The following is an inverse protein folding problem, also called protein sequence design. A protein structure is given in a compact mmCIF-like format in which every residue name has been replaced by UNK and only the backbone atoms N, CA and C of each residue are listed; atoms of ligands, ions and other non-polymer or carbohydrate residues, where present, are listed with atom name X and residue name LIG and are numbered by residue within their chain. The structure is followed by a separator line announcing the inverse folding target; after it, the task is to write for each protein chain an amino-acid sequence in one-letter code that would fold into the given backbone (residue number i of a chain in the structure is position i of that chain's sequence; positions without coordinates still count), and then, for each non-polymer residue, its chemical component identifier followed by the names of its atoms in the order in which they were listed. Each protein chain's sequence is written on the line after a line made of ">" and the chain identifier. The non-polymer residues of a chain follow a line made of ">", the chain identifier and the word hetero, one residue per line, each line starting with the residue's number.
data_IF_742937107144
#
_entry.id   IF_742937107144
#
_cell.length_a   1.000
_cell.length_b   1.000
_cell.length_c   1.000
_cell.angle_alpha   90.00
_cell.angle_beta   90.00
_cell.angle_gamma   90.00
#
_symmetry.space_group_name_H-M   'P 1'
#
loop_
_entity.id
_entity.type
_entity.pdbx_description
1 polymer ?
#
# COMPACT_ATOMS: atom_id res chain seq x y z
N UNK A 1 8.35 -13.12 -26.63
CA UNK A 1 7.78 -12.67 -25.76
C UNK A 1 6.14 -12.24 -25.41
N UNK A 2 5.27 -12.42 -24.35
CA UNK A 2 3.75 -12.59 -24.41
C UNK A 2 3.50 -11.44 -24.41
N UNK A 3 2.82 -10.72 -25.20
CA UNK A 3 2.52 -9.44 -25.25
C UNK A 3 1.22 -9.13 -23.62
N UNK A 4 1.70 -9.11 -22.54
CA UNK A 4 0.64 -8.75 -21.45
C UNK A 4 -0.15 -7.58 -22.23
N UNK A 5 -1.62 -7.85 -22.11
CA UNK A 5 -2.63 -6.85 -22.49
C UNK A 5 -3.31 -5.71 -21.00
N UNK A 6 -2.66 -4.49 -21.27
CA UNK A 6 -3.48 -3.32 -20.33
C UNK A 6 -4.91 -3.40 -20.86
N UNK A 7 -5.61 -3.96 -21.64
CA UNK A 7 -7.11 -4.35 -21.79
C UNK A 7 -7.58 -5.16 -21.61
N UNK A 8 -7.37 -6.77 -20.75
CA UNK A 8 -7.58 -7.30 -19.95
C UNK A 8 -8.71 -7.00 -19.46
N UNK A 9 -9.61 -8.00 -19.76
CA UNK A 9 -10.74 -7.28 -18.59
C UNK A 9 -10.64 -8.10 -16.97
N UNK A 10 -10.23 -7.61 -16.28
CA UNK A 10 -9.97 -7.47 -14.80
C UNK A 10 -11.27 -7.14 -13.62
N UNK A 11 -11.51 -7.80 -12.81
CA UNK A 11 -12.71 -7.88 -11.96
C UNK A 11 -11.76 -7.76 -10.47
N UNK A 12 -11.22 -6.96 -9.74
CA UNK A 12 -11.07 -6.55 -8.31
C UNK A 12 -11.46 -5.97 -7.68
N UNK A 13 -11.91 -6.98 -6.61
CA UNK A 13 -13.12 -6.95 -5.50
C UNK A 13 -11.84 -6.61 -4.40
N UNK A 14 -11.56 -5.59 -3.53
CA UNK A 14 -10.99 -5.40 -2.53
C UNK A 14 -12.09 -5.31 -1.12
N UNK A 15 -11.57 -6.16 0.08
CA UNK A 15 -12.42 -6.19 1.33
C UNK A 15 -12.04 -5.13 2.14
N UNK A 16 -12.78 -4.25 2.58
CA UNK A 16 -12.49 -3.36 4.30
C UNK A 16 -11.33 -3.93 4.79
N UNK A 17 -10.03 -3.97 5.60
CA UNK A 17 -9.67 -4.70 5.65
C UNK A 17 -9.92 -4.83 7.74
N UNK A 18 -11.05 -4.30 8.06
CA UNK A 18 -11.65 -4.60 9.25
C UNK A 18 -12.65 -5.78 9.45
N UNK A 19 -13.08 -6.05 7.76
CA UNK A 19 -13.87 -7.10 7.81
C UNK A 19 -12.75 -8.59 7.05
N UNK A 20 -11.62 -8.01 6.69
CA UNK A 20 -10.85 -8.85 6.52
C UNK A 20 -10.30 -9.82 7.74
N UNK A 21 -10.11 -8.76 8.45
CA UNK A 21 -9.73 -9.12 10.34
C UNK A 21 -10.77 -9.97 10.36
N UNK A 22 -11.74 -9.34 10.47
CA UNK A 22 -12.81 -10.32 11.21
C UNK A 22 -12.84 -11.76 10.56
N UNK A 23 -13.01 -11.84 9.36
CA UNK A 23 -13.26 -12.75 8.31
C UNK A 23 -11.79 -13.82 8.87
N UNK A 24 -10.38 -13.34 9.11
CA UNK A 24 -9.16 -14.26 9.03
C UNK A 24 -9.28 -15.26 10.62
N UNK A 25 -9.45 -13.82 11.56
CA UNK A 25 -9.58 -14.36 13.37
C UNK A 25 -11.32 -15.21 13.34
N UNK A 26 -12.42 -14.96 12.59
CA UNK A 26 -13.50 -16.30 12.68
C UNK A 26 -13.14 -17.62 11.76
N UNK A 27 -12.48 -17.20 10.82
CA UNK A 27 -11.63 -18.65 10.40
C UNK A 27 -10.45 -19.73 11.38
N UNK A 28 -10.20 -18.74 12.26
CA UNK A 28 -8.73 -19.11 12.72
C UNK A 28 -9.47 -20.47 13.58
N UNK A 29 -8.30 -21.52 13.43
CA UNK A 29 -9.06 -23.02 14.50
C UNK A 29 -8.19 -22.68 15.88
N UNK A 30 -8.58 -23.27 16.92
CA UNK A 30 -7.25 -23.44 18.31
C UNK A 30 -7.65 -22.01 18.93
N UNK A 31 -7.94 -21.07 18.85
CA UNK A 31 -7.75 -20.00 19.53
C UNK A 31 -8.29 -19.64 20.92
N UNK A 32 -7.09 -19.10 21.68
CA UNK A 32 -7.49 -19.56 23.38
C UNK A 32 -8.50 -18.23 23.60
N UNK A 33 -9.12 -18.30 24.50
CA UNK A 33 -9.62 -17.07 24.76
C UNK A 33 -9.36 -15.35 25.01
N UNK A 34 -7.85 -15.87 25.25
CA UNK A 34 -6.93 -14.32 25.36
C UNK A 34 -6.74 -13.79 23.83
N UNK A 35 -6.53 -14.80 22.82
CA UNK A 35 -6.38 -14.40 21.59
C UNK A 35 -7.75 -13.86 20.85
N UNK A 36 -8.83 -14.76 21.17
CA UNK A 36 -10.14 -14.38 20.29
C UNK A 36 -10.45 -12.68 20.86
N UNK A 37 -9.86 -12.70 22.64
CA UNK A 37 -9.99 -11.15 22.68
C UNK A 37 -9.29 -10.02 22.23
N UNK A 38 -7.56 -10.74 22.14
CA UNK A 38 -7.08 -9.61 21.37
C UNK A 38 -7.54 -9.23 19.87
N UNK A 39 -8.14 -10.21 19.00
CA UNK A 39 -8.54 -10.02 17.84
C UNK A 39 -9.94 -8.76 17.82
N UNK A 40 -10.68 -9.37 18.55
CA UNK A 40 -11.57 -8.58 18.64
C UNK A 40 -11.29 -6.97 19.23
N UNK A 41 -10.40 -7.23 19.85
CA UNK A 41 -9.76 -5.52 20.18
C UNK A 41 -8.70 -4.68 18.86
N UNK A 42 -8.38 -5.71 18.27
CA UNK A 42 -7.43 -5.69 16.73
C UNK A 42 -8.99 -4.90 15.43
N UNK A 43 -9.80 -5.81 15.88
CA UNK A 43 -10.80 -5.77 14.37
C UNK A 43 -11.74 -3.98 15.23
N UNK A 44 -11.84 -3.94 15.96
CA UNK A 44 -12.57 -2.61 16.80
C UNK A 44 -11.44 -1.96 16.65
N UNK A 45 -10.69 -1.66 16.63
CA UNK A 45 -9.13 -0.36 16.38
C UNK A 45 -9.07 -0.06 15.02
N UNK A 46 -9.26 -1.42 13.94
CA UNK A 46 -9.36 -1.30 12.69
C UNK A 46 -10.78 -0.54 11.90
N UNK A 47 -11.52 -1.15 12.15
CA UNK A 47 -12.53 -0.05 11.99
C UNK A 47 -12.92 1.46 12.50
N UNK A 48 -12.02 1.77 13.88
CA UNK A 48 -12.18 3.26 14.25
C UNK A 48 -10.86 3.74 13.45
N UNK A 49 -9.57 3.49 13.21
CA UNK A 49 -8.87 3.70 12.85
C UNK A 49 -9.44 4.25 10.73
N UNK A 50 -10.26 3.36 10.56
CA UNK A 50 -10.77 3.32 9.02
C UNK A 50 -11.65 5.32 9.16
N UNK A 51 -12.29 4.92 10.02
CA UNK A 51 -13.64 6.31 10.49
C UNK A 51 -12.80 7.58 10.65
N UNK A 52 -12.24 7.76 11.38
CA UNK A 52 -11.13 8.65 12.76
C UNK A 52 -9.73 8.80 12.06
N UNK A 53 -9.37 9.57 12.38
CA UNK A 53 -7.85 10.33 12.33
C UNK A 53 -7.34 9.65 13.75
N UNK A 54 -6.21 9.32 13.91
CA UNK A 54 -5.44 8.65 14.88
C UNK A 54 -5.49 9.41 16.01
N UNK A 55 -5.03 10.96 15.69
CA UNK A 55 -5.20 11.77 17.12
C UNK A 55 -6.70 11.84 17.58
N UNK A 56 -7.53 11.52 17.21
CA UNK A 56 -9.18 10.83 17.62
C UNK A 56 -9.13 9.98 18.38
N UNK A 57 -8.20 8.87 17.92
CA UNK A 57 -8.65 7.26 18.54
C UNK A 57 -8.76 7.36 20.28
N UNK A 58 -9.29 6.63 20.73
CA UNK A 58 -9.90 6.43 22.16
C UNK A 58 -9.42 4.80 22.47
N UNK A 59 -8.75 4.82 23.95
CA UNK A 59 -9.10 3.47 24.27
C UNK A 59 -10.31 2.97 24.62
N UNK A 60 -10.99 3.92 25.40
CA UNK A 60 -12.20 3.58 25.79
C UNK A 60 -13.68 2.98 25.06
N UNK A 61 -13.61 4.06 23.30
CA UNK A 61 -14.16 3.84 22.46
C UNK A 61 -13.58 2.53 21.61
N UNK A 62 -12.40 1.90 21.51
CA UNK A 62 -12.28 0.38 21.49
C UNK A 62 -12.45 -0.44 22.56
N UNK A 63 -12.33 -0.25 23.37
CA UNK A 63 -13.06 -1.47 24.28
C UNK A 63 -14.36 -1.33 24.12
N UNK A 64 -15.25 -0.75 24.12
CA UNK A 64 -16.61 -0.50 24.28
C UNK A 64 -16.98 -1.42 22.49
N UNK A 65 -16.25 -0.92 21.95
CA UNK A 65 -16.94 -1.44 20.43
C UNK A 65 -15.94 -3.21 20.68
N UNK A 66 -15.01 -3.78 21.05
CA UNK A 66 -14.83 -5.10 21.01
C UNK A 66 -15.62 -5.36 22.35
N UNK A 67 -16.52 -4.91 23.13
CA UNK A 67 -17.05 -5.31 24.24
C UNK A 67 -16.47 -5.86 25.41
N UNK A 68 -15.08 -4.99 26.02
CA UNK A 68 -14.21 -5.63 27.18
C UNK A 68 -13.99 -4.52 27.66
N UNK A 69 -13.77 -4.16 29.28
CA UNK A 69 -12.95 -3.51 30.35
C UNK A 69 -11.85 -2.61 29.62
N UNK A 70 -11.46 -1.32 29.92
CA UNK A 70 -9.96 -1.14 29.89
C UNK A 70 -9.19 -1.79 30.59
N UNK A 71 -9.24 -2.31 31.73
CA UNK A 71 -8.31 -2.99 32.60
C UNK A 71 -8.49 -4.32 31.54
N UNK A 72 -8.94 -4.95 30.89
CA UNK A 72 -8.52 -6.33 29.55
C UNK A 72 -7.81 -5.70 28.84
N UNK A 73 -8.09 -4.59 28.28
CA UNK A 73 -7.08 -3.90 26.98
C UNK A 73 -5.62 -4.09 27.38
N UNK A 74 -5.49 -3.16 28.52
CA UNK A 74 -4.40 -3.34 29.01
C UNK A 74 -3.50 -4.09 29.74
N UNK A 75 -3.85 -5.42 29.07
CA UNK A 75 -3.57 -7.03 29.58
C UNK A 75 -2.79 -7.06 28.50
N UNK A 76 -3.31 -6.57 27.04
CA UNK A 76 -2.70 -6.88 25.56
C UNK A 76 -2.14 -5.47 25.02
N UNK A 77 -2.63 -4.78 25.38
CA UNK A 77 -2.00 -3.20 24.75
C UNK A 77 -1.46 -2.11 25.84
N UNK A 78 -0.71 -1.25 25.84
CA UNK A 78 -0.21 -0.50 26.71
C UNK A 78 -1.13 0.53 26.31
N UNK A 79 -1.52 0.99 25.22
CA UNK A 79 -1.84 2.15 24.89
C UNK A 79 -2.39 2.37 23.37
N UNK A 80 -2.89 3.34 22.88
CA UNK A 80 -3.59 3.80 21.54
C UNK A 80 -2.81 3.48 20.34
N UNK A 81 -0.86 3.66 20.55
CA UNK A 81 -0.50 3.78 19.62
C UNK A 81 0.09 2.79 19.30
N UNK A 82 0.13 1.14 20.43
CA UNK A 82 0.61 0.33 20.47
C UNK A 82 -0.44 -0.78 19.09
N UNK A 83 -1.84 -0.66 20.05
CA UNK A 83 -2.67 -1.42 19.29
C UNK A 83 -2.68 -0.31 17.53
N UNK A 84 -2.87 0.38 17.66
CA UNK A 84 -2.57 0.83 16.29
C UNK A 84 -1.20 0.59 15.66
N UNK A 85 -0.36 0.71 15.63
CA UNK A 85 1.11 0.35 15.37
C UNK A 85 0.41 -1.67 14.87
N UNK A 86 0.29 -2.35 15.84
CA UNK A 86 -0.10 -3.85 15.41
C UNK A 86 -1.48 -3.85 14.73
N UNK A 87 -2.51 -3.10 14.40
CA UNK A 87 -3.17 -3.38 13.01
C UNK A 87 -2.41 -2.56 11.89
N UNK A 88 -1.48 -1.41 11.92
CA UNK A 88 -1.31 -0.88 10.98
C UNK A 88 -0.33 -2.04 10.22
N UNK A 89 0.65 -2.57 11.14
CA UNK A 89 1.57 -3.81 10.50
C UNK A 89 0.50 -4.57 10.26
N UNK A 90 -0.16 -5.13 10.29
CA UNK A 90 -1.15 -6.87 9.57
C UNK A 90 -1.84 -6.26 8.38
N UNK A 91 -1.69 -4.58 8.10
CA UNK A 91 -2.65 -4.09 7.47
C UNK A 91 -1.48 -4.19 6.04
N UNK A 92 -0.29 -3.78 6.38
CA UNK A 92 1.36 -3.65 5.91
C UNK A 92 1.16 -5.27 5.05
N UNK A 93 1.21 -6.44 6.13
CA UNK A 93 0.78 -7.75 5.78
C UNK A 93 -0.02 -7.97 4.79
N UNK A 94 -1.55 -7.68 5.03
CA UNK A 94 -2.29 -8.14 4.43
C UNK A 94 -2.30 -7.63 2.56
N UNK A 95 -1.41 -6.68 2.74
CA UNK A 95 -0.80 -5.84 1.53
C UNK A 95 0.38 -6.55 0.46
N UNK A 96 1.05 -7.19 1.27
CA UNK A 96 2.36 -8.03 0.81
C UNK A 96 1.73 -9.06 0.65
N UNK A 97 0.73 -10.01 1.58
CA UNK A 97 0.27 -10.84 1.06
C UNK A 97 -0.47 -10.89 0.24
N UNK A 98 -1.07 -10.03 -1.15
CA UNK A 98 -1.79 -9.96 -2.12
C UNK A 98 -3.70 -10.05 -1.21
N UNK A 99 -3.70 -10.35 -0.01
CA UNK A 99 -5.17 -10.84 0.57
C UNK A 99 -5.73 -10.00 1.02
N UNK A 100 -5.52 -8.76 0.66
CA UNK A 100 -6.91 -7.60 0.40
C UNK A 100 -7.77 -7.77 -0.80
N UNK A 101 -7.62 -8.28 -1.52
CA UNK A 101 -8.32 -8.21 -2.85
C UNK A 101 -8.24 -9.55 -3.26
N UNK A 102 -8.98 -9.76 -4.17
CA UNK A 102 -9.56 -11.01 -5.13
C UNK A 102 -9.17 -10.35 -6.59
N UNK A 103 -9.20 -11.25 -7.74
CA UNK A 103 -8.95 -10.74 -8.62
C UNK A 103 -9.58 -12.00 -9.51
N UNK A 104 -10.25 -11.55 -10.64
CA UNK A 104 -11.04 -12.45 -11.21
C UNK A 104 -10.77 -12.26 -12.47
N UNK A 105 -10.11 -13.11 -13.43
CA UNK A 105 -9.89 -12.45 -15.04
C UNK A 105 -10.07 -14.50 -15.80
N UNK A 106 -10.15 -13.80 -17.09
CA UNK A 106 -9.79 -14.73 -18.40
C UNK A 106 -8.61 -15.66 -18.49
N UNK A 107 -7.77 -14.40 -18.11
CA UNK A 107 -6.28 -14.95 -18.34
C UNK A 107 -5.43 -14.14 -17.46
N UNK A 108 -5.15 -14.77 -16.25
CA UNK A 108 -4.08 -13.85 -15.47
C UNK A 108 -2.21 -13.91 -15.96
N UNK A 109 -1.60 -14.73 -16.77
CA UNK A 109 -0.89 -14.35 -17.14
C UNK A 109 -0.85 -13.57 -18.40
N UNK A 110 -1.44 -13.05 -18.72
CA UNK A 110 -1.69 -11.80 -19.36
C UNK A 110 -1.75 -10.72 -18.82
N UNK A 111 -2.63 -10.15 -17.63
CA UNK A 111 -2.14 -9.29 -17.12
C UNK A 111 -0.98 -8.81 -17.20
N UNK A 112 -0.54 -7.62 -17.46
CA UNK A 112 -0.12 -6.60 -16.95
C UNK A 112 0.74 -6.38 -15.86
N UNK A 113 1.65 -6.27 -14.79
CA UNK A 113 2.09 -6.78 -13.82
C UNK A 113 2.00 -5.29 -12.79
N UNK A 114 2.10 -4.00 -13.61
CA UNK A 114 2.69 -2.62 -13.03
C UNK A 114 1.13 -2.51 -12.86
N UNK A 115 0.36 -2.31 -13.89
CA UNK A 115 -1.41 -2.17 -13.75
C UNK A 115 -2.13 -3.39 -12.60
N UNK A 116 -1.57 -4.30 -12.35
CA UNK A 116 -2.13 -5.11 -11.01
C UNK A 116 -2.23 -4.57 -9.69
N UNK A 117 -0.39 -4.01 -9.83
CA UNK A 117 -0.59 -3.73 -8.28
C UNK A 117 -0.73 -1.95 -8.19
N UNK A 118 -0.54 -1.45 -9.36
CA UNK A 118 -1.58 -0.32 -9.60
C UNK A 118 -2.80 -0.08 -8.85
N UNK A 119 -3.57 -0.94 -9.27
CA UNK A 119 -4.55 -1.17 -9.59
C UNK A 119 -5.26 -1.46 -8.17
N UNK A 120 -4.28 -2.50 -7.82
CA UNK A 120 -4.85 -2.98 -6.08
C UNK A 120 -4.60 -2.13 -5.15
N UNK A 121 -3.10 -1.45 -5.22
CA UNK A 121 -3.19 -0.17 -4.26
C UNK A 121 -4.66 0.91 -4.31
N UNK A 122 -4.94 1.43 -5.67
CA UNK A 122 -5.76 2.35 -5.84
C UNK A 122 -7.19 1.98 -5.16
N UNK A 123 -7.56 0.70 -5.23
CA UNK A 123 -8.78 0.37 -4.71
C UNK A 123 -8.02 -0.18 -3.31
N UNK A 124 -7.26 -0.34 -2.88
CA UNK A 124 -7.10 -0.38 -1.46
C UNK A 124 -7.13 1.02 -0.58
N UNK A 125 -6.57 1.92 -1.17
CA UNK A 125 -6.71 3.19 -0.99
C UNK A 125 -8.35 3.68 -0.88
N UNK A 126 -8.93 3.53 -2.04
CA UNK A 126 -10.64 3.67 -1.93
C UNK A 126 -11.51 3.11 -0.57
N UNK A 127 -11.06 1.40 -0.65
CA UNK A 127 -11.85 1.25 0.55
C UNK A 127 -10.96 1.35 2.06
N UNK A 128 -9.83 1.46 2.15
CA UNK A 128 -9.10 1.84 3.47
C UNK A 128 -8.91 3.18 3.53
N UNK A 129 -9.61 3.91 3.12
CA UNK A 129 -8.79 5.49 2.96
C UNK A 129 -8.20 6.21 4.60
N UNK A 130 -9.09 6.07 5.49
CA UNK A 130 -8.27 6.15 6.88
C UNK A 130 -7.51 5.51 7.36
N UNK A 131 -7.47 3.83 7.54
CA UNK A 131 -5.88 3.24 7.69
C UNK A 131 -4.43 4.17 6.66
N UNK A 132 -4.89 4.22 5.14
CA UNK A 132 -3.94 4.77 4.64
C UNK A 132 -3.60 6.00 5.50
N UNK A 133 -4.35 6.81 5.74
CA UNK A 133 -4.25 8.20 6.60
C UNK A 133 -3.39 7.51 7.81
N UNK A 134 -4.05 6.93 8.76
CA UNK A 134 -3.38 7.01 9.94
C UNK A 134 -1.80 6.46 9.55
N UNK A 135 -1.90 5.21 8.68
CA UNK A 135 -0.20 4.89 7.96
C UNK A 135 0.56 6.34 7.88
N UNK A 136 0.26 6.81 7.40
CA UNK A 136 1.17 8.37 6.82
C UNK A 136 1.45 9.44 7.83
N UNK A 137 0.07 9.29 8.93
CA UNK A 137 0.63 10.35 10.34
C UNK A 137 1.73 9.61 11.24
N UNK A 138 0.84 8.12 11.65
CA UNK A 138 1.47 7.55 12.65
C UNK A 138 3.32 7.29 12.23
N UNK A 139 3.68 7.20 11.22
CA UNK A 139 5.18 6.80 10.89
C UNK A 139 6.32 8.35 11.22
N UNK A 140 5.33 9.54 11.05
CA UNK A 140 5.88 10.84 11.32
C UNK A 140 6.17 11.09 13.30
N UNK A 141 5.02 10.18 13.41
CA UNK A 141 4.33 10.54 15.29
C UNK A 141 5.10 9.20 16.22
N UNK A 142 5.50 7.80 15.41
CA UNK A 142 5.90 6.82 16.38
C UNK A 142 7.28 6.45 15.70
N UNK A 143 8.69 6.45 16.40
CA UNK A 143 9.59 5.65 15.88
C UNK A 143 9.59 4.21 15.52
N UNK A 144 8.91 3.18 16.46
CA UNK A 144 8.69 2.19 15.74
C UNK A 144 7.69 1.51 15.20
N UNK A 145 6.73 2.41 14.71
CA UNK A 145 6.09 2.23 13.06
C UNK A 145 6.97 2.56 12.14
N UNK A 146 7.58 4.10 12.44
CA UNK A 146 8.84 4.21 11.18
C UNK A 146 9.08 2.94 10.82
N UNK A 147 10.10 2.26 11.64
CA UNK A 147 10.96 1.52 11.11
C UNK A 147 10.35 -0.03 10.37
N UNK A 148 8.98 -0.46 11.01
CA UNK A 148 8.34 -1.26 10.80
C UNK A 148 7.44 -0.51 8.83
N UNK A 149 7.17 0.07 8.78
CA UNK A 149 7.07 0.87 8.08
C UNK A 149 7.98 1.59 6.69
N UNK A 150 9.37 1.65 6.90
CA UNK A 150 10.80 2.03 6.27
C UNK A 150 10.70 0.67 5.97
N UNK A 151 10.88 -0.38 6.34
CA UNK A 151 11.25 -2.22 6.02
C UNK A 151 10.02 -2.83 4.77
N UNK A 152 8.69 -2.34 5.05
CA UNK A 152 7.71 -2.52 4.15
C UNK A 152 8.13 -1.70 2.88
N UNK A 153 8.14 -0.51 2.62
CA UNK A 153 8.48 -0.14 1.56
C UNK A 153 9.26 -0.58 1.17
N UNK A 154 11.12 -0.61 1.76
CA UNK A 154 11.60 -1.18 1.24
C UNK A 154 11.67 -2.48 0.38
N UNK A 155 10.95 -3.45 0.92
CA UNK A 155 10.94 -4.39 0.47
C UNK A 155 9.75 -4.30 -0.59
N UNK A 156 9.05 -3.73 -0.86
CA UNK A 156 8.24 -3.78 -2.11
C UNK A 156 8.76 -3.03 -3.07
N UNK A 157 9.71 -1.65 -2.87
CA UNK A 157 10.28 -1.24 -3.80
C UNK A 157 11.39 -1.98 -4.15
N UNK A 158 12.24 -2.52 -3.30
CA UNK A 158 13.23 -3.35 -4.04
C UNK A 158 12.53 -4.41 -5.33
N UNK A 159 11.76 -5.39 -4.68
CA UNK A 159 10.85 -6.22 -5.83
C UNK A 159 10.44 -5.56 -7.06
N UNK A 160 10.18 -4.24 -6.91
CA UNK A 160 10.36 -3.43 -8.40
C UNK A 160 10.85 -3.02 -9.29
N UNK A 161 12.20 -2.51 -8.61
CA UNK A 161 13.57 -2.47 -9.30
C UNK A 161 13.75 -3.83 -9.54
N UNK A 162 14.09 -5.21 -9.12
CA UNK A 162 14.55 -6.09 -9.72
C UNK A 162 13.90 -6.47 -10.71
N UNK A 163 12.28 -6.43 -10.36
CA UNK A 163 11.67 -6.43 -12.14
C UNK A 163 11.99 -5.34 -13.11
N UNK A 164 12.26 -4.36 -12.85
CA UNK A 164 12.73 -3.53 -13.93
C UNK A 164 13.65 -3.90 -14.67
N UNK A 165 14.69 -4.11 -13.66
CA UNK A 165 16.06 -4.70 -14.11
C UNK A 165 16.12 -5.86 -14.89
N UNK A 166 14.79 -6.98 -14.55
CA UNK A 166 15.13 -8.30 -14.99
C UNK A 166 14.44 -7.79 -16.75
N UNK A 167 13.24 -6.89 -16.93
CA UNK A 167 12.40 -6.62 -18.23
C UNK A 167 12.93 -5.75 -18.73
N UNK A 168 13.52 -4.33 -18.32
CA UNK A 168 13.96 -3.34 -19.16
C UNK A 168 15.32 -2.79 -19.98
N UNK A 169 15.45 -3.38 -20.63
CA UNK A 169 17.09 -2.96 -21.48
C UNK A 169 17.46 -1.57 -21.21
N UNK A 170 16.59 -0.49 -20.77
CA UNK A 170 17.27 0.41 -20.26
C UNK A 170 18.20 0.47 -18.88
N UNK A 171 17.40 -0.79 -17.88
CA UNK A 171 18.04 -0.98 -16.85
C UNK A 171 18.69 -2.19 -16.35
N UNK A 172 18.71 -3.14 -17.29
CA UNK A 172 19.60 -4.52 -17.39
C UNK A 172 21.05 -4.00 -16.72
N UNK A 173 21.64 -3.11 -17.36
CA UNK A 173 23.20 -3.03 -17.23
C UNK A 173 23.42 -2.00 -16.24
N UNK A 174 22.33 -1.03 -15.41
CA UNK A 174 22.53 -0.25 -14.35
C UNK A 174 22.98 -0.88 -12.86
N UNK A 175 23.29 0.31 -12.43
CA UNK A 175 23.66 -0.11 -10.39
C UNK A 175 22.24 -0.68 -10.30
N UNK A 176 22.32 -0.82 -9.07
CA UNK A 176 21.18 -1.73 -8.08
C UNK A 176 20.43 -0.50 -7.24
N UNK A 177 20.75 0.62 -7.37
CA UNK A 177 20.63 1.55 -6.83
C UNK A 177 19.92 2.83 -7.53
N UNK A 178 20.36 2.91 -8.69
CA UNK A 178 19.62 3.28 -9.94
C UNK A 178 18.11 2.64 -10.11
N UNK A 179 18.06 1.40 -10.13
CA UNK A 179 17.12 0.88 -10.53
C UNK A 179 16.12 1.08 -8.97
N UNK A 180 16.65 1.23 -7.86
CA UNK A 180 15.69 0.76 -6.73
C UNK A 180 15.46 2.59 -6.54
N UNK A 181 16.20 4.01 -6.85
CA UNK A 181 15.88 5.04 -6.64
C UNK A 181 14.53 5.29 -7.89
N UNK A 182 14.63 4.17 -9.03
CA UNK A 182 13.57 5.20 -10.32
C UNK A 182 12.28 4.09 -9.49
N UNK A 183 12.23 3.06 -9.21
CA UNK A 183 11.61 2.44 -8.36
C UNK A 183 10.78 3.16 -7.15
N UNK A 184 11.30 3.67 -6.53
CA UNK A 184 11.02 4.62 -5.35
C UNK A 184 10.39 5.86 -6.36
N UNK A 185 11.08 6.72 -6.92
CA UNK A 185 10.01 8.06 -7.44
C UNK A 185 9.16 7.47 -8.08
N UNK A 186 8.80 6.60 -8.99
CA UNK A 186 7.66 6.09 -9.58
C UNK A 186 6.56 5.53 -8.83
N UNK A 187 7.07 4.75 -7.78
CA UNK A 187 5.72 4.46 -7.03
C UNK A 187 5.61 5.97 -5.77
N UNK A 188 6.63 6.60 -5.54
CA UNK A 188 6.32 8.02 -4.73
C UNK A 188 5.25 8.62 -6.11
N UNK A 189 5.01 8.77 -6.76
CA UNK A 189 3.64 9.56 -8.08
C UNK A 189 2.41 8.83 -8.06
N UNK A 190 2.50 7.53 -7.49
CA UNK A 190 1.46 6.45 -7.38
C UNK A 190 1.20 7.19 -6.23
N UNK A 191 1.73 6.67 -4.69
CA UNK A 191 1.54 7.34 -3.65
C UNK A 191 0.64 9.10 -3.55
N UNK A 192 1.44 9.55 -3.57
CA UNK A 192 1.00 11.11 -3.93
C UNK A 192 -0.25 11.13 -4.20
N UNK A 193 -0.57 10.50 -5.58
CA UNK A 193 -1.74 10.65 -6.71
C UNK A 193 -2.96 9.82 -5.38
N UNK A 194 -2.50 8.85 -5.66
CA UNK A 194 -3.43 8.40 -4.41
C UNK A 194 -3.86 9.26 -3.04
N UNK A 195 -3.09 9.70 -2.40
CA UNK A 195 -3.66 10.49 -1.14
C UNK A 195 -3.83 11.57 -1.73
N UNK A 196 -3.85 12.33 -2.46
CA UNK A 196 -4.51 13.53 -2.77
C UNK A 196 -6.04 13.03 -3.27
N UNK A 197 -6.17 12.13 -4.30
CA UNK A 197 -7.99 11.62 -4.33
C UNK A 197 -8.54 11.01 -3.08
N UNK A 198 -8.05 10.25 -2.73
CA UNK A 198 -8.62 9.47 -1.31
C UNK A 198 -8.62 9.88 0.10
N UNK A 199 -7.40 11.16 0.60
CA UNK A 199 -7.19 11.42 1.67
C UNK A 199 -7.81 12.86 1.94
N UNK A 200 -6.76 13.58 0.95
CA UNK A 200 -6.94 15.08 0.97
C UNK A 200 -7.97 15.51 -0.21
N UNK A 201 -9.11 14.69 -0.52
CA UNK A 201 -9.59 15.11 -1.65
C UNK A 201 -9.86 16.26 -2.62
N UNK A 202 -8.40 16.62 -3.11
CA UNK A 202 -8.01 17.57 -3.81
C UNK A 202 -8.84 18.10 -5.28
N UNK A 203 -10.05 19.05 -4.85
CA UNK A 203 -10.74 19.32 -6.09
C UNK A 203 -10.26 19.61 -7.16
N UNK A 204 -9.09 20.34 -7.63
CA UNK A 204 -8.64 20.59 -8.66
C UNK A 204 -7.97 18.97 -9.37
N UNK A 205 -6.98 18.29 -8.73
CA UNK A 205 -6.57 16.97 -8.95
C UNK A 205 -7.90 16.14 -9.43
N UNK A 206 -8.95 15.88 -8.72
CA UNK A 206 -10.22 15.54 -8.82
C UNK A 206 -11.19 15.75 -10.29
N UNK A 207 -10.85 17.45 -10.26
CA UNK A 207 -11.79 17.44 -11.44
C UNK A 207 -11.18 17.33 -12.95
N UNK A 208 -10.02 17.16 -12.94
CA UNK A 208 -8.95 16.68 -13.59
C UNK A 208 -9.02 15.05 -13.98
N UNK A 209 -9.05 14.69 -13.11
CA UNK A 209 -9.07 12.65 -13.01
C UNK A 209 -10.39 12.73 -13.74
N UNK A 210 -11.29 13.00 -13.08
CA UNK A 210 -13.27 13.32 -13.59
C UNK A 210 -13.29 12.80 -14.72
N UNK A 211 -12.54 13.35 -15.30
CA UNK A 211 -12.67 14.02 -16.99
C UNK A 211 -11.76 13.06 -17.89
N UNK A 212 -10.61 12.13 -17.86
CA UNK A 212 -10.10 11.40 -18.36
C UNK A 212 -9.62 10.02 -18.04
N UNK A 213 -9.88 9.80 -16.49
CA UNK A 213 -9.72 8.39 -15.79
C UNK A 213 -10.59 8.55 -14.57
N UNK A 214 -12.00 8.66 -14.56
CA UNK A 214 -12.55 8.68 -13.47
C UNK A 214 -13.35 7.20 -12.34
N UNK A 215 -12.77 5.99 -13.02
CA UNK A 215 -12.27 5.15 -12.15
C UNK A 215 -11.16 4.38 -11.62
N UNK A 216 -10.68 3.93 -10.62
CA UNK A 216 -9.68 3.78 -10.37
C UNK A 216 -8.74 2.39 -11.47
N UNK A 217 -9.37 1.98 -12.17
CA UNK A 217 -9.41 1.17 -13.11
C UNK A 217 -8.80 2.07 -14.41
N UNK A 218 -9.62 2.80 -14.56
CA UNK A 218 -9.18 4.14 -16.08
C UNK A 218 -8.17 4.60 -15.40
N UNK A 219 -7.55 5.59 -13.85
CA UNK A 219 -6.88 5.94 -13.37
C UNK A 219 -5.62 5.15 -13.46
N UNK A 220 -5.65 3.86 -12.73
CA UNK A 220 -4.89 2.50 -12.50
C UNK A 220 -4.03 2.31 -13.95
N UNK A 221 -4.82 2.42 -15.52
CA UNK A 221 -3.81 2.35 -16.71
C UNK A 221 -3.73 3.63 -17.03
N UNK A 222 -3.45 4.83 -16.77
CA UNK A 222 -2.90 6.20 -16.82
C UNK A 222 -1.94 5.99 -16.30
N UNK A 223 -1.83 5.80 -14.81
CA UNK A 223 -0.26 6.02 -14.13
C UNK A 223 0.58 4.96 -14.63
N UNK A 224 -0.40 3.74 -14.99
CA UNK A 224 0.94 2.75 -15.55
C UNK A 224 1.43 2.74 -16.96
N UNK A 225 0.64 3.91 -18.14
CA UNK A 225 1.17 4.36 -18.91
C UNK A 225 2.20 4.99 -18.63
N UNK A 226 2.15 5.86 -17.22
CA UNK A 226 3.44 6.91 -17.53
C UNK A 226 4.48 5.70 -16.51
N UNK A 227 4.57 4.90 -15.76
CA UNK A 227 5.25 3.92 -15.68
C UNK A 227 6.22 3.41 -16.68
N UNK A 228 5.37 2.74 -17.64
CA UNK A 228 5.46 2.13 -18.72
C UNK A 228 7.01 3.27 -19.84
N UNK A 229 6.14 4.08 -19.67
CA UNK A 229 6.57 5.44 -20.52
C UNK A 229 8.27 5.37 -20.02
N UNK A 230 8.24 5.43 -18.53
CA UNK A 230 9.46 5.72 -17.93
C UNK A 230 10.24 4.78 -18.03
N UNK A 231 9.84 3.33 -17.63
CA UNK A 231 10.90 2.51 -17.71
C UNK A 231 11.24 1.85 -18.69
N UNK A 232 10.35 2.00 -20.12
CA UNK A 232 10.12 1.57 -21.26
C UNK A 232 10.73 2.35 -22.58
N UNK A 233 10.23 3.46 -21.90
CA UNK A 233 10.26 4.72 -23.01
C UNK A 233 11.82 4.73 -23.64
N UNK A 234 12.45 5.07 -24.59
CA UNK A 234 13.51 4.98 -25.15
C UNK A 234 14.91 6.14 -24.74
N UNK A 235 15.92 6.82 -25.28
CA UNK A 235 17.37 6.53 -24.39
C UNK A 235 16.99 8.58 -23.96
N UNK A 236 16.97 8.57 -22.83
CA UNK A 236 17.61 9.41 -22.45
C UNK A 236 18.62 10.70 -22.84
N UNK A 237 18.58 12.24 -22.95
CA UNK A 237 19.35 12.83 -23.36
C UNK A 237 20.36 12.60 -22.28
N UNK A 238 20.28 12.56 -20.86
CA UNK A 238 21.36 12.58 -19.73
C UNK A 238 21.45 10.80 -19.67
N UNK A 239 22.90 10.91 -20.15
CA UNK A 239 23.36 9.39 -19.60
C UNK A 239 23.97 9.73 -18.00
N UNK A 240 23.41 8.32 -17.02
CA UNK A 240 23.44 8.19 -16.18
C UNK A 240 25.04 7.28 -16.09
N UNK A 241 26.40 8.20 -16.80
CA UNK A 241 27.55 7.72 -17.10
C UNK A 241 27.80 6.99 -15.75
N UNK A 242 29.14 6.23 -15.50
CA UNK A 242 29.65 5.71 -14.51
C UNK A 242 30.28 7.24 -13.61
N UNK A 243 30.93 7.90 -14.54
CA UNK A 243 31.52 9.57 -13.62
C UNK A 243 30.39 10.00 -12.89
N UNK A 244 29.26 9.63 -13.18
CA UNK A 244 28.05 10.85 -12.33
C UNK A 244 28.12 9.90 -10.52
N UNK A 245 28.74 8.48 -10.74
CA UNK A 245 28.04 8.07 -9.22
C UNK A 245 29.67 7.86 -8.62
N UNK A 246 30.69 8.10 -9.82
CA UNK A 246 32.00 8.10 -8.58
C UNK A 246 31.80 9.65 -8.40
N UNK A 247 31.67 10.66 -9.02
CA UNK A 247 31.56 12.14 -8.43
C UNK A 247 30.78 12.04 -7.21
N UNK A 248 29.61 11.45 -7.22
CA UNK A 248 28.77 11.45 -5.72
C UNK A 248 29.80 10.62 -4.72
N UNK A 249 30.03 9.47 -5.28
CA UNK A 249 30.46 9.01 -4.06
C UNK A 249 32.00 9.43 -3.24
N UNK A 250 32.27 10.60 -3.93
CA UNK A 250 34.05 11.13 -3.55
C UNK A 250 33.55 12.47 -2.62
N UNK A 251 32.26 12.76 -2.64
CA UNK A 251 31.98 14.16 -1.93
C UNK A 251 31.22 13.59 0.10
#
# INVERSE_FOLDING_TARGET
>A
MVERNMNAEIQMEVTPFHELLESRFRQARGLSKGERTKNRLKVAAAKQLNELDFINLRVADICRDAAVSTATFHRYFLDRTEIATDVLDDYLEAMREGSLYTVTTENEKKVDGIYLATLAWLKSAEANPGILKCLLQLRDEAPQFAESYQKFDHYWYQRIADNIRSRSSSFSNTDESVALVAAYALGGMVDDITRKIFIQRDTKLLGAVERIAPTPESLAKLLSMFWHRMVYGGESKFEMSGGFLDTVKSL
#
